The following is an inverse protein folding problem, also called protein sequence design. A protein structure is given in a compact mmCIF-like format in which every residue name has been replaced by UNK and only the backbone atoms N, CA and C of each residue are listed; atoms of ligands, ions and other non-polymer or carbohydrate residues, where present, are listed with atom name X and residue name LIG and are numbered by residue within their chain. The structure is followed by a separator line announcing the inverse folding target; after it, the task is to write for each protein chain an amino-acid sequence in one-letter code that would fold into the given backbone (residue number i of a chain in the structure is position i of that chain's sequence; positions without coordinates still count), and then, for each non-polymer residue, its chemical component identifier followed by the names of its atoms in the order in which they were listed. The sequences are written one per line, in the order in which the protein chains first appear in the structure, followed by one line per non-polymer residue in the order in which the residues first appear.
data_IF_332919902808
#
_entry.id   IF_332919902808
#
_cell.length_a   1.000
_cell.length_b   1.000
_cell.length_c   1.000
_cell.angle_alpha   90.00
_cell.angle_beta   90.00
_cell.angle_gamma   90.00
#
_symmetry.space_group_name_H-M   'P 1'
#
loop_
_entity.id
_entity.type
_entity.pdbx_description
1 polymer ?
#
# COMPACT_ATOMS: atom_id res chain seq x y z
N UNK A 1 41.66 29.18 -10.76
CA UNK A 1 40.52 28.67 -11.29
C UNK A 1 39.72 27.47 -11.85
N UNK A 2 40.56 26.28 -12.14
CA UNK A 2 40.11 24.68 -12.53
C UNK A 2 39.90 23.92 -11.67
N UNK A 3 40.07 24.61 -10.07
CA UNK A 3 40.67 23.22 -9.08
C UNK A 3 39.10 23.51 -8.21
N UNK A 4 38.37 25.53 -8.58
CA UNK A 4 37.19 25.66 -7.77
C UNK A 4 36.29 25.41 -8.98
N UNK A 5 36.29 24.70 -9.92
CA UNK A 5 34.99 24.11 -10.76
C UNK A 5 34.64 22.91 -11.09
N UNK A 6 36.15 22.28 -10.08
CA UNK A 6 35.76 20.51 -10.26
C UNK A 6 34.97 20.71 -8.63
N UNK A 7 35.36 21.11 -7.77
CA UNK A 7 34.64 20.75 -6.37
C UNK A 7 33.20 21.37 -6.26
N UNK A 8 32.64 22.20 -7.17
CA UNK A 8 31.21 22.69 -7.26
C UNK A 8 30.00 21.98 -8.01
N UNK A 9 31.32 21.06 -9.31
CA UNK A 9 30.53 20.27 -9.75
C UNK A 9 30.13 19.04 -9.27
N UNK A 10 30.83 18.77 -8.34
CA UNK A 10 30.97 17.81 -7.19
C UNK A 10 30.30 17.72 -6.21
N UNK A 11 29.54 18.76 -5.59
CA UNK A 11 28.69 19.13 -4.85
C UNK A 11 27.64 19.65 -5.55
N UNK A 12 27.23 20.02 -6.51
CA UNK A 12 26.58 19.79 -7.38
C UNK A 12 25.88 18.40 -7.45
N UNK A 13 26.59 17.35 -7.91
CA UNK A 13 26.16 15.75 -8.49
C UNK A 13 26.19 15.39 -6.92
N UNK A 14 26.61 15.18 -5.69
CA UNK A 14 26.28 14.97 -4.49
C UNK A 14 25.05 15.50 -4.20
N UNK A 15 24.32 16.66 -4.06
CA UNK A 15 23.33 17.03 -3.86
C UNK A 15 22.12 16.59 -4.15
N UNK A 16 22.37 16.35 -5.85
CA UNK A 16 21.49 15.59 -7.08
C UNK A 16 21.24 14.70 -6.46
N UNK A 17 22.86 13.54 -6.13
CA UNK A 17 22.19 12.28 -5.79
C UNK A 17 21.55 12.14 -4.49
N UNK A 18 21.53 13.02 -3.46
CA UNK A 18 21.04 12.65 -2.16
C UNK A 18 19.16 13.06 -2.70
N UNK A 19 19.16 13.87 -3.30
CA UNK A 19 17.81 14.03 -3.95
C UNK A 19 16.87 13.42 -4.58
N UNK A 20 17.39 12.94 -5.33
CA UNK A 20 17.42 11.26 -6.15
C UNK A 20 17.14 10.04 -5.11
N UNK A 21 18.05 9.83 -3.90
CA UNK A 21 17.30 9.19 -3.34
C UNK A 21 16.69 9.15 -2.30
N UNK A 22 16.54 9.91 -1.45
CA UNK A 22 15.27 10.86 -0.55
C UNK A 22 13.76 10.77 -1.43
N UNK A 23 13.68 11.10 -2.77
CA UNK A 23 12.42 10.42 -3.33
C UNK A 23 12.11 9.48 -3.40
N UNK A 24 13.18 8.45 -3.83
CA UNK A 24 12.82 7.11 -4.15
C UNK A 24 12.33 6.58 -2.78
N UNK A 25 12.79 6.69 -1.15
CA UNK A 25 12.62 5.92 -0.32
C UNK A 25 11.39 6.09 0.23
N UNK A 26 9.74 7.21 -0.25
CA UNK A 26 8.54 7.23 0.16
C UNK A 26 8.08 5.91 -0.50
N UNK A 27 8.70 4.84 0.09
CA UNK A 27 7.49 3.44 0.05
C UNK A 27 6.15 4.31 0.96
N UNK A 28 5.26 4.47 0.49
CA UNK A 28 3.76 4.76 1.21
C UNK A 28 3.78 3.30 2.25
N UNK A 29 3.79 3.75 3.13
CA UNK A 29 3.28 2.80 4.01
C UNK A 29 1.78 2.45 3.87
N UNK A 30 1.25 1.05 3.87
CA UNK A 30 -0.12 0.65 3.96
C UNK A 30 -0.74 1.54 4.68
N UNK A 31 -1.90 2.21 4.37
CA UNK A 31 -2.06 3.22 5.49
C UNK A 31 -3.34 2.68 5.84
N UNK A 32 -3.71 2.40 7.43
CA UNK A 32 -4.45 1.60 7.74
C UNK A 32 -6.10 2.40 7.53
N UNK A 33 -6.86 1.63 7.45
CA UNK A 33 -8.27 2.47 7.25
C UNK A 33 -9.33 1.26 6.43
N UNK A 34 -10.54 1.23 6.41
CA UNK A 34 -11.46 0.87 5.20
C UNK A 34 -11.12 1.00 4.38
N UNK A 35 -11.27 -0.47 3.05
CA UNK A 35 -11.15 -0.66 2.02
C UNK A 35 -12.16 -0.93 1.81
N UNK A 36 -12.80 -1.11 0.24
CA UNK A 36 -14.03 -1.94 -0.44
C UNK A 36 -13.32 -2.12 -1.44
N UNK A 37 -13.85 -3.91 -1.86
CA UNK A 37 -13.81 -4.74 -2.94
C UNK A 37 -14.52 -5.09 -3.59
N UNK A 38 -14.74 -4.75 -5.04
CA UNK A 38 -15.75 -5.11 -6.00
C UNK A 38 -15.12 -5.65 -7.41
N UNK A 39 -15.56 -6.87 -7.85
CA UNK A 39 -15.38 -6.80 -9.42
C UNK A 39 -16.55 -5.98 -10.38
N UNK A 40 -15.92 -5.30 -10.75
CA UNK A 40 -17.40 -4.74 -12.36
C UNK A 40 -18.42 -5.59 -12.80
N UNK A 41 -19.66 -5.14 -11.96
CA UNK A 41 -21.08 -5.79 -12.10
C UNK A 41 -20.98 -6.63 -11.22
N UNK A 42 -20.75 -6.91 -10.12
CA UNK A 42 -20.91 -8.09 -8.71
C UNK A 42 -21.68 -6.64 -8.02
N UNK A 43 -22.80 -8.14 -7.19
CA UNK A 43 -24.06 -7.46 -6.75
C UNK A 43 -24.00 -7.13 -5.47
N UNK A 44 -22.13 -6.99 -4.91
CA UNK A 44 -22.00 -7.60 -3.63
C UNK A 44 -20.98 -6.68 -3.33
N UNK A 45 -20.83 -6.18 -2.79
CA UNK A 45 -18.83 -5.10 -2.01
C UNK A 45 -18.47 -5.92 -0.83
N UNK A 46 -17.18 -6.34 -0.59
CA UNK A 46 -16.98 -6.76 0.45
C UNK A 46 -16.09 -5.76 0.82
N UNK A 47 -15.71 -5.05 2.59
CA UNK A 47 -15.51 -4.14 2.84
C UNK A 47 -14.94 -4.67 4.09
N UNK A 48 -13.19 -4.31 4.16
CA UNK A 48 -11.92 -4.64 4.75
C UNK A 48 -11.29 -3.31 5.92
N UNK A 49 -11.64 -3.44 7.05
CA UNK A 49 -11.32 -2.96 8.46
C UNK A 49 -9.87 -3.10 9.30
N UNK A 50 -8.82 -2.39 8.13
CA UNK A 50 -7.65 -3.07 8.22
C UNK A 50 -6.66 -3.32 9.40
N UNK A 51 -7.28 -1.68 10.65
CA UNK A 51 -7.03 -1.80 12.02
C UNK A 51 -7.40 -2.92 12.95
N UNK A 52 -8.45 -3.14 12.58
CA UNK A 52 -9.49 -4.03 13.56
C UNK A 52 -8.49 -5.89 12.57
N UNK A 53 -9.08 -5.77 11.17
CA UNK A 53 -9.36 -7.13 10.40
C UNK A 53 -9.98 -7.66 10.24
N UNK A 54 -11.28 -7.45 10.63
CA UNK A 54 -12.50 -6.96 10.44
C UNK A 54 -12.81 -7.31 8.80
N UNK A 55 -14.13 -8.42 8.68
CA UNK A 55 -14.49 -7.91 6.67
C UNK A 55 -15.86 -8.41 7.34
N UNK A 56 -16.96 -7.89 6.16
CA UNK A 56 -18.12 -8.00 6.04
C UNK A 56 -17.82 -7.91 4.84
N UNK A 57 -19.67 -8.59 4.19
CA UNK A 57 -19.89 -8.35 2.78
C UNK A 57 -21.32 -7.56 2.98
N UNK A 58 -21.31 -6.42 1.56
CA UNK A 58 -22.71 -5.96 1.65
C UNK A 58 -23.22 -6.02 0.05
N UNK A 59 -24.61 -6.52 0.20
CA UNK A 59 -25.71 -6.06 -0.99
C UNK A 59 -26.49 -5.15 -1.19
N UNK A 60 -27.40 -4.80 -2.15
CA UNK A 60 -28.31 -3.75 -1.79
C UNK A 60 -29.25 -4.17 -0.68
N UNK A 61 -29.37 -5.29 -0.12
CA UNK A 61 -30.67 -5.75 0.79
C UNK A 61 -29.93 -6.34 2.17
N UNK A 62 -29.22 -6.66 2.27
CA UNK A 62 -28.10 -7.05 3.36
C UNK A 62 -26.90 -7.20 3.54
N UNK A 63 -26.39 -7.44 4.88
CA UNK A 63 -25.21 -7.03 5.48
C UNK A 63 -24.77 -8.72 6.40
N UNK A 64 -23.92 -8.68 5.69
CA UNK A 64 -23.25 -10.66 6.07
C UNK A 64 -21.88 -10.07 6.79
N UNK A 65 -21.65 -10.19 8.24
CA UNK A 65 -20.26 -9.87 8.89
C UNK A 65 -20.12 -11.40 9.01
N UNK A 66 -18.24 -11.39 8.88
CA UNK A 66 -17.41 -12.16 8.66
C UNK A 66 -17.04 -11.99 10.16
N UNK A 67 -16.61 -11.23 10.94
CA UNK A 67 -16.29 -11.25 11.90
C UNK A 67 -14.78 -10.45 11.89
N UNK A 68 -13.74 -10.51 12.99
CA UNK A 68 -12.09 -10.13 13.11
C UNK A 68 -11.25 -11.19 13.45
N UNK A 69 -10.24 -11.53 12.56
CA UNK A 69 -9.53 -12.63 13.49
C UNK A 69 -8.97 -12.15 14.60
N UNK A 70 -8.94 -13.61 15.57
CA UNK A 70 -8.25 -13.47 16.75
C UNK A 70 -7.52 -13.51 17.17
N UNK A 71 -6.64 -13.86 16.15
CA UNK A 71 -5.16 -13.94 16.23
C UNK A 71 -5.11 -13.75 14.54
N UNK A 72 -4.58 -11.93 14.43
CA UNK A 72 -4.36 -11.52 12.77
C UNK A 72 -2.83 -11.94 12.56
N UNK A 73 -2.94 -13.05 11.43
CA UNK A 73 -1.43 -12.94 10.61
C UNK A 73 -1.22 -12.26 9.23
N UNK A 74 -0.34 -11.67 9.07
CA UNK A 74 0.16 -11.56 8.10
C UNK A 74 0.80 -12.01 7.04
N UNK A 75 0.15 -13.35 6.70
CA UNK A 75 0.86 -14.48 6.11
C UNK A 75 0.27 -14.12 4.72
N UNK A 76 1.33 -14.03 4.08
CA UNK A 76 1.08 -13.83 2.37
C UNK A 76 1.09 -15.23 1.47
N UNK A 77 -0.28 -15.84 1.65
CA UNK A 77 -0.21 -16.78 0.94
C UNK A 77 -0.32 -16.19 -0.54
N UNK A 78 0.49 -17.13 -1.14
CA UNK A 78 0.83 -17.93 -2.45
C UNK A 78 -0.97 -18.26 -3.06
N UNK A 79 -1.93 -17.85 -3.33
CA UNK A 79 -3.33 -18.09 -3.81
C UNK A 79 -3.13 -18.50 -5.37
N UNK A 80 -3.22 -20.06 -5.75
CA UNK A 80 -3.30 -20.18 -7.07
C UNK A 80 -4.66 -20.42 -7.12
N UNK A 81 -4.50 -19.05 -8.01
CA UNK A 81 -6.38 -19.69 -8.95
C UNK A 81 -6.49 -20.72 -9.82
N UNK A 82 -7.39 -21.38 -9.17
CA UNK A 82 -8.12 -22.75 -10.35
C UNK A 82 -8.78 -21.60 -11.40
N UNK A 83 -8.48 -21.96 -12.50
CA UNK A 83 -9.82 -21.46 -13.48
C UNK A 83 -10.61 -22.73 -13.64
#
# INVERSE_FOLDING_TARGET
MKQESKVKNLLIGFALGIGLAVCMGQAVAPREGTYQISSGGADSVFILDTRSGQIWQRTDSDITDFGTPNKPKSEEKNVIKTQ
#
